data_IF_261482139436
#
_entry.id   IF_261482139436
#
_cell.length_a   1.000
_cell.length_b   1.000
_cell.length_c   1.000
_cell.angle_alpha   90.00
_cell.angle_beta   90.00
_cell.angle_gamma   90.00
#
_symmetry.space_group_name_H-M   'P 1'
#
loop_
_entity.id
_entity.type
_entity.pdbx_description
1 polymer ?
#
# COMPACT_ATOMS: atom_id res chain seq x y z
N UNK A 1 -60.79 -44.80 -39.10
CA UNK A 1 -59.83 -44.53 -38.39
C UNK A 1 -59.76 -43.56 -37.87
N UNK A 2 -60.23 -42.49 -37.59
CA UNK A 2 -59.63 -40.85 -37.65
C UNK A 2 -59.60 -40.51 -36.32
N UNK A 3 -58.45 -40.27 -36.00
CA UNK A 3 -58.53 -39.74 -34.03
C UNK A 3 -58.65 -38.22 -33.93
N UNK A 4 -59.40 -38.27 -33.05
CA UNK A 4 -59.85 -36.85 -32.44
C UNK A 4 -58.56 -36.40 -31.11
N UNK A 5 -57.87 -35.67 -31.86
CA UNK A 5 -56.57 -34.90 -30.59
C UNK A 5 -58.13 -34.21 -30.12
N UNK A 6 -57.57 -34.59 -28.36
CA UNK A 6 -58.83 -33.36 -27.20
C UNK A 6 -57.42 -32.36 -27.36
N UNK A 7 -58.26 -31.03 -27.31
CA UNK A 7 -57.87 -29.95 -27.01
C UNK A 7 -57.31 -29.72 -25.83
N UNK A 8 -56.06 -29.49 -25.56
CA UNK A 8 -55.45 -29.75 -24.58
C UNK A 8 -55.99 -28.04 -23.60
N UNK A 9 -56.60 -27.86 -22.78
CA UNK A 9 -56.82 -26.21 -22.13
C UNK A 9 -55.44 -25.84 -21.91
N UNK A 10 -54.81 -25.22 -22.59
CA UNK A 10 -54.20 -24.14 -21.93
C UNK A 10 -54.63 -23.15 -20.89
N UNK A 11 -53.98 -23.65 -19.56
CA UNK A 11 -54.64 -23.04 -18.48
C UNK A 11 -53.90 -21.49 -18.60
N UNK A 12 -54.50 -20.60 -18.53
CA UNK A 12 -54.31 -19.08 -18.55
C UNK A 12 -53.22 -18.28 -16.61
N UNK A 13 -52.65 -18.26 -17.08
CA UNK A 13 -51.80 -17.97 -15.71
C UNK A 13 -52.50 -16.11 -15.34
N UNK A 14 -52.85 -16.31 -14.19
CA UNK A 14 -53.46 -15.37 -13.52
C UNK A 14 -52.26 -14.30 -13.07
N UNK A 15 -53.08 -12.69 -13.03
CA UNK A 15 -52.29 -11.63 -12.12
C UNK A 15 -51.61 -12.13 -10.72
N UNK A 16 -52.24 -12.98 -10.45
CA UNK A 16 -52.20 -13.34 -8.38
C UNK A 16 -51.00 -14.19 -8.67
N UNK A 17 -50.85 -15.33 -9.37
CA UNK A 17 -50.07 -15.97 -9.55
C UNK A 17 -48.80 -15.41 -10.06
N UNK A 18 -48.62 -14.18 -10.84
CA UNK A 18 -47.37 -13.66 -11.35
C UNK A 18 -47.02 -12.90 -9.93
N UNK A 19 -48.10 -12.10 -9.91
CA UNK A 19 -47.48 -11.08 -8.33
C UNK A 19 -46.63 -12.07 -7.04
N UNK A 20 -47.36 -13.39 -6.77
CA UNK A 20 -46.59 -14.12 -5.80
C UNK A 20 -45.20 -14.27 -6.08
N UNK A 21 -45.46 -15.07 -7.57
CA UNK A 21 -43.86 -15.49 -8.17
C UNK A 21 -42.40 -14.39 -7.82
N UNK A 22 -43.26 -13.05 -8.53
CA UNK A 22 -42.24 -11.81 -8.36
C UNK A 22 -42.04 -11.46 -7.33
N UNK A 23 -43.17 -11.49 -6.29
CA UNK A 23 -42.54 -11.66 -4.91
C UNK A 23 -41.57 -12.11 -3.89
N UNK A 24 -41.86 -13.76 -4.16
CA UNK A 24 -41.02 -14.69 -4.08
C UNK A 24 -39.36 -14.07 -4.05
N UNK A 25 -39.22 -13.88 -5.78
CA UNK A 25 -38.11 -14.27 -6.85
C UNK A 25 -37.58 -12.71 -5.29
N UNK A 26 -38.21 -11.77 -5.13
CA UNK A 26 -37.48 -10.14 -4.99
C UNK A 26 -37.14 -10.56 -3.59
N UNK A 27 -37.88 -11.03 -2.78
CA UNK A 27 -37.71 -11.92 -1.33
C UNK A 27 -36.12 -12.31 -1.57
N UNK A 28 -35.96 -13.72 -1.93
CA UNK A 28 -35.03 -14.07 -2.72
C UNK A 28 -33.74 -13.33 -2.72
N UNK A 29 -33.82 -12.60 -3.54
CA UNK A 29 -33.07 -12.14 -4.48
C UNK A 29 -32.50 -10.82 -2.79
N UNK A 30 -33.01 -10.23 -2.55
CA UNK A 30 -33.59 -9.10 -1.44
C UNK A 30 -31.77 -9.93 -0.21
N UNK A 31 -32.59 -11.17 -0.04
CA UNK A 31 -31.55 -12.14 1.27
C UNK A 31 -30.64 -12.76 0.58
N UNK A 32 -29.93 -12.72 -0.59
CA UNK A 32 -29.51 -13.38 -0.75
C UNK A 32 -28.29 -12.02 -1.66
N UNK A 33 -28.39 -11.33 -2.01
CA UNK A 33 -27.55 -9.98 -2.48
C UNK A 33 -26.44 -9.93 -1.57
N UNK A 34 -26.74 -9.55 -0.15
CA UNK A 34 -25.85 -9.25 0.75
C UNK A 34 -24.93 -10.23 1.05
N UNK A 35 -25.91 -11.33 1.14
CA UNK A 35 -24.89 -12.28 1.78
C UNK A 35 -23.59 -13.10 0.39
N UNK A 36 -23.50 -12.63 -0.92
CA UNK A 36 -23.19 -12.71 -2.12
C UNK A 36 -21.96 -11.97 -1.42
N UNK A 37 -22.03 -10.58 -1.95
CA UNK A 37 -21.44 -9.53 -1.44
C UNK A 37 -20.35 -9.88 -0.39
N UNK A 38 -21.14 -10.14 1.20
CA UNK A 38 -20.21 -10.34 2.13
C UNK A 38 -19.20 -11.78 1.71
N UNK A 39 -19.34 -12.96 1.50
CA UNK A 39 -18.74 -13.92 0.83
C UNK A 39 -17.56 -13.91 -0.67
N UNK A 40 -18.11 -12.50 -1.22
CA UNK A 40 -16.75 -11.62 -2.28
C UNK A 40 -15.99 -11.35 -1.71
N UNK A 41 -16.17 -10.39 -0.92
CA UNK A 41 -15.44 -9.54 0.05
C UNK A 41 -14.42 -10.38 1.01
N UNK A 42 -14.60 -11.14 1.62
CA UNK A 42 -14.08 -12.87 2.48
C UNK A 42 -13.19 -13.12 1.51
N UNK A 43 -13.46 -13.39 0.13
CA UNK A 43 -12.69 -14.16 -0.55
C UNK A 43 -12.04 -12.72 -1.22
N UNK A 44 -11.81 -11.92 -1.28
CA UNK A 44 -10.97 -10.81 -2.09
C UNK A 44 -9.96 -10.71 -0.84
N UNK A 45 -10.05 -10.39 0.57
CA UNK A 45 -9.61 -10.38 1.18
C UNK A 45 -8.13 -11.39 1.82
N UNK A 46 -8.81 -12.72 2.02
CA UNK A 46 -8.07 -13.85 1.31
C UNK A 46 -6.90 -13.63 0.91
N UNK A 47 -7.40 -13.37 -0.48
CA UNK A 47 -6.07 -12.97 -1.54
C UNK A 47 -5.39 -11.87 -1.30
N UNK A 48 -6.07 -10.89 -0.61
CA UNK A 48 -4.87 -9.54 -0.21
C UNK A 48 -4.16 -10.32 1.06
N UNK A 49 -4.31 -11.37 1.94
CA UNK A 49 -3.57 -11.95 2.58
C UNK A 49 -2.30 -13.05 2.11
N UNK A 50 -2.86 -13.44 1.01
CA UNK A 50 -1.92 -14.54 0.76
C UNK A 50 -0.63 -13.66 -0.55
N UNK A 51 -1.26 -12.42 -0.91
CA UNK A 51 -0.26 -11.67 -1.27
C UNK A 51 1.03 -10.90 -1.23
N UNK A 52 0.07 -10.71 0.39
CA UNK A 52 1.57 -10.51 0.67
C UNK A 52 2.00 -11.35 1.96
N UNK A 53 1.68 -12.81 1.75
CA UNK A 53 2.35 -13.61 2.26
C UNK A 53 3.28 -13.83 0.98
N UNK A 54 3.16 -13.95 -0.07
CA UNK A 54 3.85 -14.40 -1.19
C UNK A 54 5.09 -12.85 -1.52
N UNK A 55 4.89 -11.82 -0.91
CA UNK A 55 5.66 -10.83 -0.85
C UNK A 55 6.74 -10.92 0.11
N UNK A 56 5.94 -11.87 1.80
CA UNK A 56 6.98 -11.98 2.69
C UNK A 56 7.57 -13.17 2.36
N UNK A 57 7.53 -14.21 1.32
CA UNK A 57 8.22 -15.12 0.94
C UNK A 57 9.29 -14.76 0.37
N UNK A 58 9.35 -13.63 -0.69
CA UNK A 58 10.33 -13.37 -1.89
C UNK A 58 10.79 -11.89 -0.39
N UNK A 59 10.72 -11.39 -0.05
CA UNK A 59 11.64 -10.82 1.27
C UNK A 59 12.59 -11.93 1.90
N UNK A 60 11.96 -12.96 2.16
CA UNK A 60 13.19 -14.03 3.00
C UNK A 60 14.23 -14.61 1.64
N UNK A 61 13.68 -14.69 0.50
CA UNK A 61 14.31 -15.31 -0.54
C UNK A 61 15.37 -14.54 -0.88
N UNK A 62 14.87 -13.07 -1.04
CA UNK A 62 15.69 -12.00 -0.99
C UNK A 62 17.26 -11.68 -0.04
N UNK A 63 16.72 -11.66 0.79
CA UNK A 63 17.40 -11.99 2.40
C UNK A 63 18.24 -12.92 2.18
N UNK A 64 18.27 -14.19 2.07
CA UNK A 64 18.99 -15.49 2.09
C UNK A 64 20.02 -15.26 0.74
N UNK A 65 19.68 -14.61 -0.17
CA UNK A 65 20.44 -14.41 -1.58
C UNK A 65 21.36 -12.88 -1.63
N UNK A 66 21.21 -12.09 -0.85
CA UNK A 66 21.59 -10.72 -0.57
C UNK A 66 22.58 -10.18 0.43
N UNK A 67 21.58 -10.99 2.06
CA UNK A 67 22.40 -11.00 3.18
C UNK A 67 21.85 -10.10 3.86
N UNK A 68 20.59 -9.80 3.49
CA UNK A 68 19.64 -8.58 4.47
C UNK A 68 18.18 -8.27 3.20
N UNK A 69 17.24 -7.48 4.05
CA UNK A 69 16.11 -7.05 3.45
C UNK A 69 16.44 -6.28 2.35
N UNK A 70 15.69 -6.24 1.11
CA UNK A 70 15.90 -5.09 0.40
C UNK A 70 16.02 -3.63 1.22
N UNK A 71 16.82 -2.63 0.42
CA UNK A 71 16.63 -1.14 0.72
C UNK A 71 15.31 -0.59 0.05
N UNK A 72 14.48 -0.03 0.21
CA UNK A 72 13.47 0.85 -0.26
C UNK A 72 13.88 1.34 -1.91
N UNK A 73 15.20 1.95 -1.84
CA UNK A 73 15.87 2.67 -2.16
C UNK A 73 17.36 2.54 -2.58
N UNK A 74 17.95 2.84 -3.65
CA UNK A 74 19.54 2.89 -3.94
C UNK A 74 19.34 4.24 -4.95
N UNK A 75 20.15 5.04 -4.18
CA UNK A 75 20.23 6.51 -4.69
C UNK A 75 22.38 7.21 -4.26
N UNK A 76 22.84 7.88 -5.11
CA UNK A 76 23.71 8.02 -4.38
C UNK A 76 23.82 9.58 -3.77
N UNK A 77 24.52 9.87 -2.92
CA UNK A 77 24.49 10.59 -2.20
C UNK A 77 25.14 12.30 -2.83
N UNK A 78 24.40 13.05 -1.67
CA UNK A 78 24.73 14.24 -2.38
C UNK A 78 23.89 14.74 -4.00
N UNK A 79 23.35 14.09 -4.36
CA UNK A 79 22.48 14.59 -5.37
C UNK A 79 21.16 14.28 -5.51
N UNK A 80 20.47 14.54 -7.15
CA UNK A 80 19.03 14.14 -6.82
C UNK A 80 19.26 13.37 -7.95
N UNK A 81 18.32 11.70 -7.16
CA UNK A 81 17.69 11.19 -7.95
C UNK A 81 16.51 10.46 -8.23
N UNK A 82 15.60 9.92 -8.78
CA UNK A 82 14.63 9.01 -9.09
C UNK A 82 15.12 7.41 -8.67
N UNK A 83 14.81 7.15 -7.52
CA UNK A 83 15.18 5.61 -7.64
C UNK A 83 14.12 4.46 -7.75
N UNK A 84 14.83 3.36 -8.47
CA UNK A 84 14.18 1.93 -8.61
C UNK A 84 14.05 1.53 -7.04
N UNK A 85 12.54 0.93 -6.85
CA UNK A 85 11.82 0.48 -5.59
C UNK A 85 12.67 -0.65 -5.21
N UNK A 86 12.57 -0.80 -3.66
CA UNK A 86 12.55 -2.46 -3.23
C UNK A 86 11.70 -3.46 -4.11
N UNK A 87 10.65 -3.16 -4.04
CA UNK A 87 9.43 -3.60 -5.05
C UNK A 87 9.94 -4.36 -6.11
N UNK A 88 10.87 -3.26 -6.96
CA UNK A 88 11.25 -3.93 -8.64
C UNK A 88 12.94 -4.71 -8.01
N UNK A 89 13.35 -4.66 -6.94
CA UNK A 89 14.56 -5.85 -5.97
C UNK A 89 13.63 -7.06 -6.28
N UNK A 90 12.24 -7.45 -5.41
CA UNK A 90 11.52 -8.45 -5.54
C UNK A 90 11.06 -9.20 -6.60
N UNK A 91 11.51 -8.50 -7.90
CA UNK A 91 10.61 -9.13 -8.81
C UNK A 91 11.22 -10.69 -9.39
N UNK A 92 12.46 -10.76 -9.11
CA UNK A 92 13.23 -12.05 -9.28
C UNK A 92 12.85 -13.52 -8.39
N UNK A 93 12.16 -13.03 -7.30
CA UNK A 93 11.50 -13.54 -6.02
C UNK A 93 10.03 -14.06 -5.98
N UNK A 94 9.15 -13.22 -7.39
CA UNK A 94 7.80 -13.58 -7.24
C UNK A 94 7.61 -14.11 -8.57
N UNK A 95 8.56 -14.54 -9.21
CA UNK A 95 8.23 -14.99 -10.62
C UNK A 95 7.97 -13.56 -11.72
N UNK A 96 8.79 -12.76 -11.78
CA UNK A 96 8.86 -11.99 -12.66
C UNK A 96 10.09 -11.49 -13.09
N UNK A 97 11.18 -12.55 -12.82
CA UNK A 97 12.57 -12.77 -13.69
C UNK A 97 12.75 -11.76 -14.96
N UNK A 98 11.72 -12.15 -16.20
CA UNK A 98 12.13 -11.06 -17.64
C UNK A 98 11.61 -9.94 -17.19
N UNK A 99 10.79 -9.49 -16.19
CA UNK A 99 10.30 -7.80 -15.50
C UNK A 99 11.47 -7.44 -14.84
N UNK A 100 12.38 -7.87 -14.12
CA UNK A 100 13.75 -7.04 -13.89
C UNK A 100 15.10 -7.48 -14.36
N UNK A 101 15.07 -8.48 -15.08
CA UNK A 101 15.67 -7.87 -16.54
C UNK A 101 15.73 -6.75 -17.52
N UNK A 102 14.67 -6.08 -17.75
CA UNK A 102 14.10 -4.79 -17.66
C UNK A 102 14.76 -3.65 -17.37
N UNK A 103 14.99 -3.78 -16.04
CA UNK A 103 15.35 -2.45 -15.15
C UNK A 103 17.03 -2.55 -15.79
N UNK A 104 17.22 -0.99 -15.79
CA UNK A 104 18.46 -0.68 -15.72
C UNK A 104 18.53 0.09 -14.61
N UNK A 105 19.68 -0.27 -13.30
CA UNK A 105 19.75 0.26 -12.14
C UNK A 105 20.87 1.14 -12.38
N UNK A 106 21.70 1.57 -13.30
CA UNK A 106 22.57 2.62 -13.54
C UNK A 106 22.07 3.92 -14.26
N UNK A 107 20.99 3.67 -14.77
CA UNK A 107 20.44 5.22 -15.39
C UNK A 107 19.16 5.50 -14.92
N UNK A 108 18.87 7.01 -14.51
CA UNK A 108 17.47 7.86 -14.40
C UNK A 108 17.92 9.15 -14.45
N UNK A 109 16.47 9.59 -14.69
CA UNK A 109 15.80 10.49 -14.25
C UNK A 109 14.22 9.65 -13.76
N UNK A 110 13.59 9.33 -14.58
CA UNK A 110 12.21 8.96 -14.56
C UNK A 110 11.78 7.69 -15.14
N UNK A 111 12.58 6.35 -14.67
CA UNK A 111 12.40 5.13 -15.44
C UNK A 111 12.14 5.18 -17.31
N UNK A 112 12.33 6.12 -17.78
CA UNK A 112 11.71 6.30 -19.03
C UNK A 112 13.18 5.71 -19.89
N UNK A 113 13.73 5.20 -19.72
CA UNK A 113 14.88 3.90 -20.08
C UNK A 113 14.30 2.55 -20.46
N UNK A 114 13.58 2.49 -19.97
CA UNK A 114 12.53 1.25 -19.98
C UNK A 114 10.96 1.30 -19.11
N UNK A 115 10.53 1.92 -19.87
CA UNK A 115 9.28 2.12 -19.62
C UNK A 115 7.93 0.88 -19.47
N UNK A 116 8.15 -0.09 -19.80
CA UNK A 116 7.63 -1.19 -19.98
C UNK A 116 7.90 -1.55 -18.52
N UNK A 117 8.52 -1.15 -17.92
CA UNK A 117 8.89 -1.79 -16.46
C UNK A 117 7.81 -0.81 -15.71
N UNK A 118 7.86 0.12 -15.25
CA UNK A 118 6.78 1.12 -14.87
C UNK A 118 5.18 0.84 -15.31
N UNK A 119 5.05 0.69 -16.41
CA UNK A 119 3.89 0.18 -17.19
C UNK A 119 3.12 -0.93 -16.86
N UNK A 120 4.20 -2.42 -16.02
CA UNK A 120 3.95 -3.35 -16.19
C UNK A 120 2.83 -3.91 -15.31
N UNK A 121 1.46 -4.07 -15.01
CA UNK A 121 1.06 -4.27 -14.13
C UNK A 121 1.61 -5.91 -13.27
N UNK A 122 2.28 -6.00 -12.18
CA UNK A 122 2.66 -6.81 -10.93
C UNK A 122 1.42 -7.36 -10.01
N UNK A 123 0.75 -8.69 -10.45
CA UNK A 123 -0.44 -8.88 -9.82
C UNK A 123 -0.16 -9.07 -8.34
N UNK A 124 0.79 -9.65 -7.63
CA UNK A 124 1.00 -10.18 -6.67
C UNK A 124 0.77 -8.84 -5.84
N UNK A 125 1.42 -7.11 -6.46
CA UNK A 125 1.35 -6.11 -5.90
C UNK A 125 -0.01 -5.14 -5.67
N UNK A 126 -0.97 -6.18 -6.32
CA UNK A 126 -2.62 -5.23 -6.42
C UNK A 126 -3.23 -6.15 -5.18
N UNK A 127 -3.99 -5.14 -4.24
CA UNK A 127 -5.18 -6.28 -3.75
C UNK A 127 -6.63 -6.23 -4.62
N UNK A 128 -7.06 -7.04 -4.61
CA UNK A 128 -8.36 -7.13 -5.32
C UNK A 128 -9.58 -6.71 -5.16
N UNK A 129 -9.49 -5.87 -3.44
CA UNK A 129 -10.35 -4.99 -3.46
C UNK A 129 -10.58 -3.13 -3.66
N UNK A 130 -9.20 -3.14 -4.30
CA UNK A 130 -8.45 -2.14 -5.09
C UNK A 130 -9.71 -1.68 -6.20
N UNK A 131 -10.05 -0.70 -6.06
CA UNK A 131 -10.83 -0.39 -7.12
C UNK A 131 -10.31 1.45 -8.30
N UNK A 132 -9.46 1.17 -8.01
CA UNK A 132 -8.50 2.25 -8.59
C UNK A 132 -7.27 1.05 -9.39
N UNK A 133 -7.66 -0.35 -10.15
CA UNK A 133 -6.77 -1.29 -10.74
C UNK A 133 -6.35 -0.48 -11.93
N UNK A 134 -5.99 0.42 -12.40
CA UNK A 134 -5.45 0.57 -13.73
C UNK A 134 -4.28 1.94 -13.78
N UNK A 135 -3.69 1.50 -15.14
CA UNK A 135 -2.26 2.41 -15.10
C UNK A 135 -2.92 4.03 -14.66
N UNK A 136 -1.52 4.86 -14.22
CA UNK A 136 -1.32 5.93 -14.51
C UNK A 136 -0.84 6.54 -15.74
N UNK A 137 -1.20 7.50 -16.61
CA UNK A 137 -0.57 7.97 -17.70
C UNK A 137 -0.43 9.27 -17.50
N UNK A 138 0.75 9.90 -17.35
CA UNK A 138 1.62 11.28 -17.49
C UNK A 138 1.81 11.28 -18.97
N UNK A 139 2.52 12.63 -19.25
CA UNK A 139 2.56 13.56 -20.29
C UNK A 139 3.95 12.28 -20.80
N UNK A 140 5.32 11.76 -19.49
CA UNK A 140 6.10 11.27 -20.28
C UNK A 140 6.37 9.54 -20.27
N UNK A 141 5.35 9.19 -19.19
CA UNK A 141 5.57 7.65 -18.86
C UNK A 141 3.95 7.66 -18.19
N UNK A 142 4.02 5.72 -18.55
CA UNK A 142 2.47 5.39 -17.59
C UNK A 142 3.38 4.36 -16.96
N UNK A 143 2.73 4.59 -15.83
CA UNK A 143 2.96 3.42 -14.16
C UNK A 143 2.09 2.89 -14.34
N UNK A 144 2.01 1.95 -13.05
CA UNK A 144 1.11 1.04 -12.42
C UNK A 144 0.69 1.34 -10.87
N UNK A 145 -0.03 0.85 -10.06
CA UNK A 145 -0.33 1.42 -8.60
C UNK A 145 -0.32 -0.04 -8.14
N UNK A 146 0.45 -0.03 -7.05
CA UNK A 146 0.20 -0.90 -5.76
C UNK A 146 -0.31 -1.11 -4.70
N UNK A 147 -0.37 -2.24 -3.73
CA UNK A 147 -0.75 -1.50 -2.39
C UNK A 147 -0.26 -2.38 -0.93
N UNK A 148 0.90 -2.96 -1.45
CA UNK A 148 1.52 -3.46 -0.26
C UNK A 148 2.54 -2.43 -0.03
N UNK A 149 2.96 -1.62 0.44
CA UNK A 149 3.87 -0.71 1.09
C UNK A 149 4.50 -1.03 1.83
N UNK A 150 5.64 -1.04 2.15
CA UNK A 150 6.94 -1.28 3.13
C UNK A 150 6.82 -0.36 3.97
N UNK A 151 7.19 -0.93 5.15
CA UNK A 151 7.31 -0.07 6.74
C UNK A 151 8.70 0.61 6.70
N UNK A 152 8.58 2.28 6.74
CA UNK A 152 9.61 3.00 6.87
C UNK A 152 9.55 3.99 7.92
N UNK A 153 9.02 3.63 8.89
CA UNK A 153 9.06 3.68 10.43
C UNK A 153 7.93 4.63 10.60
N UNK A 154 8.53 5.78 11.24
CA UNK A 154 7.67 6.09 12.48
C UNK A 154 7.06 7.44 11.56
N UNK A 155 8.02 8.13 11.24
CA UNK A 155 7.75 9.67 11.23
C UNK A 155 8.73 10.33 9.90
N UNK A 156 10.26 9.94 10.76
CA UNK A 156 11.55 10.37 10.66
C UNK A 156 11.95 9.31 9.52
N UNK A 157 12.35 9.63 7.97
CA UNK A 157 12.28 8.25 6.59
C UNK A 157 13.89 8.45 6.48
N UNK A 158 14.63 9.49 5.82
CA UNK A 158 16.39 9.86 5.94
C UNK A 158 16.52 10.86 5.66
N UNK A 159 17.43 10.88 6.09
CA UNK A 159 18.98 12.23 6.14
C UNK A 159 19.73 12.00 4.88
N UNK A 160 19.32 13.02 3.60
CA UNK A 160 20.36 12.41 2.42
C UNK A 160 22.43 13.44 3.12
N UNK A 161 22.08 14.16 3.92
CA UNK A 161 23.44 14.99 4.41
C UNK A 161 24.05 14.30 5.13
N UNK A 162 23.47 13.23 6.35
CA UNK A 162 23.91 12.89 7.09
C UNK A 162 23.82 11.05 6.59
N UNK A 163 23.19 10.55 6.17
CA UNK A 163 22.92 9.28 5.61
C UNK A 163 21.78 8.96 6.81
N UNK A 164 21.93 9.53 8.09
CA UNK A 164 20.98 8.93 9.00
C UNK A 164 19.50 8.40 8.73
N UNK A 165 18.98 7.29 9.14
CA UNK A 165 17.88 6.59 8.42
C UNK A 165 16.86 6.46 10.04
N UNK A 166 15.52 6.91 9.99
CA UNK A 166 14.67 6.24 10.78
C UNK A 166 14.84 5.05 11.02
N UNK A 167 13.62 4.77 11.93
CA UNK A 167 13.03 3.75 12.94
C UNK A 167 12.69 2.35 12.25
N UNK A 168 12.11 2.84 11.07
CA UNK A 168 11.52 1.33 10.25
C UNK A 168 12.45 0.37 10.01
N UNK A 169 11.97 -1.13 9.15
CA UNK A 169 12.72 -2.13 8.53
C UNK A 169 13.37 -1.66 7.56
N UNK A 170 12.57 -0.84 6.67
CA UNK A 170 13.25 -0.71 5.08
C UNK A 170 13.68 0.88 4.90
N UNK A 171 14.91 1.02 4.22
CA UNK A 171 15.20 2.90 4.23
C UNK A 171 15.87 3.00 2.85
N UNK A 172 15.62 4.21 2.53
CA UNK A 172 16.42 4.88 1.83
C UNK A 172 18.24 4.41 1.52
N UNK A 173 18.72 3.69 0.86
CA UNK A 173 20.65 3.42 0.93
C UNK A 173 21.00 2.18 2.11
N UNK A 174 19.85 1.68 2.52
CA UNK A 174 20.26 0.23 3.90
C UNK A 174 19.55 -0.44 3.96
N UNK A 175 19.96 -1.40 3.73
CA UNK A 175 19.75 -2.78 4.43
C UNK A 175 19.90 -3.45 5.37
N UNK A 176 18.79 -3.99 6.19
CA UNK A 176 19.27 -4.36 7.62
C UNK A 176 19.32 -5.91 7.05
N UNK A 177 19.99 -7.20 7.68
CA UNK A 177 19.56 -8.06 7.97
C UNK A 177 18.59 -8.57 9.13
N UNK A 178 18.55 -9.58 8.87
CA UNK A 178 17.48 -9.88 9.75
C UNK A 178 17.93 -9.94 11.73
N UNK A 179 19.13 -9.97 11.66
CA UNK A 179 19.87 -9.72 13.34
C UNK A 179 19.44 -8.49 14.07
N UNK A 180 19.44 -7.77 12.98
CA UNK A 180 19.36 -5.82 12.77
C UNK A 180 18.30 -5.75 13.44
N UNK A 181 17.32 -6.38 13.36
CA UNK A 181 15.74 -6.16 13.71
C UNK A 181 15.71 -6.85 15.36
N UNK A 182 15.86 -5.93 16.44
CA UNK A 182 15.83 -6.52 17.48
C UNK A 182 14.62 -6.80 18.32
N UNK A 183 13.58 -5.84 17.87
CA UNK A 183 12.40 -6.05 18.53
C UNK A 183 11.87 -7.26 18.33
N UNK A 184 12.26 -8.16 17.32
CA UNK A 184 11.99 -9.21 16.46
C UNK A 184 11.33 -9.40 15.24
N UNK A 185 11.06 -10.02 14.55
CA UNK A 185 10.72 -10.26 13.36
C UNK A 185 9.65 -10.13 12.74
N UNK A 186 8.49 -11.17 14.20
CA UNK A 186 7.01 -11.19 14.20
C UNK A 186 6.77 -10.02 14.75
N UNK A 187 7.27 -9.19 15.78
CA UNK A 187 6.78 -7.69 16.26
C UNK A 187 6.90 -6.81 15.10
N UNK A 188 8.08 -6.83 14.15
CA UNK A 188 7.83 -5.75 13.17
C UNK A 188 7.25 -6.22 12.10
N UNK A 189 6.63 -4.77 11.42
CA UNK A 189 5.69 -4.40 10.30
C UNK A 189 7.09 -4.80 9.31
N UNK A 190 6.72 -5.72 8.08
CA UNK A 190 7.61 -5.88 6.90
C UNK A 190 6.17 -4.49 5.81
N UNK A 191 5.23 -4.90 5.70
CA UNK A 191 4.59 -4.30 5.16
C UNK A 191 2.88 -4.21 5.33
N UNK A 192 2.46 -2.67 4.39
CA UNK A 192 0.80 -2.80 5.12
C UNK A 192 0.22 -2.48 3.77
N UNK A 193 -1.52 -2.78 3.40
CA UNK A 193 -2.50 -2.49 2.54
C UNK A 193 -2.34 -0.98 2.89
N UNK A 194 -2.06 -0.09 1.24
CA UNK A 194 -2.68 1.40 1.22
C UNK A 194 -3.50 1.52 -0.04
N UNK A 195 -4.13 2.40 -0.40
CA UNK A 195 -4.52 2.85 -1.39
C UNK A 195 -4.11 3.72 -2.68
N UNK A 196 -4.27 2.75 -4.10
CA UNK A 196 -3.90 3.94 -5.32
C UNK A 196 -4.62 4.88 -5.12
N UNK A 197 -3.56 5.69 -5.69
CA UNK A 197 -4.21 6.98 -5.77
C UNK A 197 -4.69 7.99 -4.98
N UNK A 198 -4.32 7.60 -3.85
CA UNK A 198 -4.16 8.46 -2.35
C UNK A 198 -3.94 9.61 -3.01
N UNK A 199 -5.14 11.25 -2.62
CA UNK A 199 -4.56 12.26 -2.31
C UNK A 199 -3.28 12.49 -1.41
N UNK A 200 -2.60 13.12 -1.75
CA UNK A 200 -1.09 13.56 -1.25
C UNK A 200 -0.88 15.30 -0.87
N UNK A 201 0.45 15.62 -0.37
CA UNK A 201 0.85 16.34 -0.30
C UNK A 201 2.29 16.51 -0.60
N UNK A 202 3.27 16.36 -1.05
CA UNK A 202 4.60 16.22 -1.31
C UNK A 202 5.65 17.60 -1.13
N UNK A 203 6.74 17.68 -0.97
CA UNK A 203 7.47 18.41 -1.07
C UNK A 203 6.85 20.13 -0.30
N UNK A 204 6.53 19.49 0.92
CA UNK A 204 6.38 20.24 2.01
C UNK A 204 7.33 21.17 2.72
N UNK A 205 6.45 21.34 4.19
CA UNK A 205 7.72 21.62 4.99
C UNK A 205 8.42 20.70 5.87
N UNK A 206 9.18 21.02 5.83
CA UNK A 206 10.25 19.97 6.76
C UNK A 206 10.63 20.44 8.10
N UNK A 207 10.31 19.70 9.31
CA UNK A 207 11.24 20.22 10.29
C UNK A 207 12.94 20.70 10.38
N UNK A 208 12.82 21.64 11.30
CA UNK A 208 14.30 22.86 10.94
C UNK A 208 15.68 21.94 11.64
N UNK A 209 15.32 20.55 12.44
CA UNK A 209 16.13 20.04 13.12
C UNK A 209 16.33 18.70 12.63
N UNK A 210 16.84 17.48 13.08
CA UNK A 210 16.09 15.87 13.04
C UNK A 210 15.87 15.84 14.29
N UNK A 211 15.68 14.26 14.87
CA UNK A 211 14.80 14.50 15.96
C UNK A 211 13.56 14.69 16.40
N UNK A 212 12.69 15.31 15.65
CA UNK A 212 11.27 15.75 15.80
C UNK A 212 10.05 14.71 15.59
N UNK A 213 9.52 14.78 17.41
CA UNK A 213 8.61 13.62 17.45
C UNK A 213 7.48 13.11 16.33
N UNK A 214 7.04 12.19 16.64
CA UNK A 214 5.86 12.08 15.04
C UNK A 214 4.73 12.66 15.87
N UNK A 215 3.79 13.47 14.81
CA UNK A 215 2.27 14.12 14.93
C UNK A 215 1.51 12.88 16.24
N UNK A 216 1.28 13.45 16.87
CA UNK A 216 0.20 12.61 17.74
C UNK A 216 -1.24 12.60 17.19
N UNK A 217 -1.72 13.68 15.85
CA UNK A 217 -3.42 13.75 16.12
C UNK A 217 -2.54 14.31 14.29
N UNK A 218 -3.72 13.85 13.26
CA UNK A 218 -3.67 14.22 11.67
C UNK A 218 -3.53 16.38 12.11
N UNK A 219 -4.22 16.96 13.08
CA UNK A 219 -3.92 18.43 13.43
C UNK A 219 -2.60 18.91 13.81
N UNK A 220 -1.81 18.00 14.13
CA UNK A 220 -0.47 18.44 14.50
C UNK A 220 0.70 18.33 13.11
N UNK A 221 -0.04 18.28 12.27
CA UNK A 221 0.69 18.39 10.44
C UNK A 221 0.63 19.87 10.06
N UNK A 222 -0.26 20.39 10.88
CA UNK A 222 -0.77 22.03 9.98
C UNK A 222 0.81 22.26 9.56
N UNK A 223 1.73 22.94 10.85
CA UNK A 223 2.68 23.57 10.59
C UNK A 223 3.52 22.94 9.61
N UNK A 224 3.61 21.94 8.74
CA UNK A 224 3.97 21.14 7.87
C UNK A 224 3.16 21.09 6.67
N UNK A 225 2.26 21.67 6.28
CA UNK A 225 1.21 22.14 5.44
C UNK A 225 2.00 23.04 4.18
N UNK A 226 2.13 22.54 2.94
CA UNK A 226 2.58 23.55 1.75
C UNK A 226 2.71 22.66 0.43
N UNK A 227 3.89 23.10 0.13
CA UNK A 227 3.89 22.19 -1.16
C UNK A 227 3.49 22.24 -2.66
N UNK A 228 2.96 20.76 -3.25
CA UNK A 228 2.59 20.19 -3.91
C UNK A 228 1.30 19.17 -3.72
N UNK A 229 -0.51 19.41 -4.09
CA UNK A 229 -0.95 18.69 -4.00
C UNK A 229 -1.24 17.97 -5.26
N UNK A 230 -1.62 16.56 -4.93
CA UNK A 230 -1.60 15.50 -6.05
C UNK A 230 -2.81 14.69 -5.46
N UNK A 231 -3.29 13.51 -6.47
CA UNK A 231 -4.08 12.01 -6.08
C UNK A 231 -2.90 11.21 -6.87
N UNK A 232 -1.69 11.39 -6.95
CA UNK A 232 -1.41 10.41 -7.08
C UNK A 232 -0.33 9.17 -6.61
N UNK A 233 -0.61 9.35 -4.83
CA UNK A 233 0.45 8.30 -4.35
C UNK A 233 -0.42 7.07 -4.40
N UNK A 234 1.09 6.02 -4.17
CA UNK A 234 0.72 4.73 -4.43
C UNK A 234 0.44 4.20 -6.04
N UNK A 235 0.62 4.97 -6.81
CA UNK A 235 0.63 4.86 -8.25
C UNK A 235 1.72 3.98 -8.94
N UNK A 236 2.97 4.38 -8.40
CA UNK A 236 4.03 3.91 -9.20
C UNK A 236 4.63 2.83 -8.11
N UNK A 237 4.57 1.43 -8.76
CA UNK A 237 5.20 0.62 -7.88
C UNK A 237 6.87 0.05 -8.28
N UNK A 238 7.24 0.83 -9.30
CA UNK A 238 8.61 1.04 -9.18
C UNK A 238 9.57 2.37 -8.78
N UNK A 239 8.43 3.09 -8.23
CA UNK A 239 9.56 4.48 -7.34
C UNK A 239 9.68 4.27 -5.71
N UNK A 240 10.90 3.98 -5.75
CA UNK A 240 11.68 4.34 -4.40
C UNK A 240 11.14 4.93 -3.23
N UNK A 241 10.28 6.14 -3.31
CA UNK A 241 9.67 7.41 -2.74
C UNK A 241 9.10 6.47 -1.80
N UNK A 242 8.69 7.57 -0.25
CA UNK A 242 7.71 6.78 0.50
C UNK A 242 6.41 7.00 0.29
N UNK A 243 6.16 8.06 -0.20
CA UNK A 243 4.80 7.79 -1.52
C UNK A 243 4.27 7.05 -2.18
N UNK A 244 4.86 6.39 -2.48
CA UNK A 244 4.44 5.62 -4.05
C UNK A 244 4.70 4.52 -2.92
N UNK A 245 5.64 3.39 -2.76
CA UNK A 245 6.17 2.38 -1.87
C UNK A 245 5.96 2.36 -0.62
N UNK A 246 5.72 3.32 -0.01
CA UNK A 246 6.46 3.10 1.87
C UNK A 246 5.13 3.31 2.27
N UNK A 247 5.12 3.17 4.10
CA UNK A 247 4.13 3.92 4.87
C UNK A 247 4.83 3.60 5.84
N UNK A 248 4.12 4.74 6.76
CA UNK A 248 4.70 4.98 7.99
C UNK A 248 3.42 4.56 9.40
N UNK A 249 4.04 4.58 10.08
CA UNK A 249 2.71 4.30 11.07
C UNK A 249 2.58 5.67 12.07
N UNK A 250 3.11 6.47 11.96
CA UNK A 250 2.36 8.12 12.29
C UNK A 250 1.46 8.16 12.79
N UNK A 251 0.34 7.54 12.32
CA UNK A 251 -1.02 7.39 12.47
C UNK A 251 -1.66 5.77 12.76
N UNK A 252 -2.71 5.70 13.19
CA UNK A 252 -3.09 3.87 12.96
C UNK A 252 -3.83 3.81 11.98
N UNK A 253 -4.18 2.64 11.19
CA UNK A 253 -4.98 2.44 10.02
C UNK A 253 -5.89 2.81 9.80
N UNK A 254 -6.34 3.55 8.79
CA UNK A 254 -7.34 4.13 7.87
C UNK A 254 -7.33 5.22 8.41
N UNK A 255 -6.22 6.36 9.13
CA UNK A 255 -6.66 7.45 9.76
C UNK A 255 -6.88 8.06 8.68
N UNK A 256 -7.90 9.36 9.14
CA UNK A 256 -8.16 10.78 8.37
C UNK A 256 -7.18 11.70 8.27
N UNK A 257 -6.64 12.10 7.87
CA UNK A 257 -5.59 13.68 7.17
C UNK A 257 -6.59 14.73 6.58
N UNK A 258 -7.66 15.26 7.42
CA UNK A 258 -8.40 15.96 6.39
C UNK A 258 -7.19 17.86 5.91
N UNK A 259 -7.02 17.89 4.69
CA UNK A 259 -6.74 18.61 4.05
C UNK A 259 -7.68 19.78 2.98
N UNK A 260 -7.42 21.02 3.27
CA UNK A 260 -8.59 21.65 2.49
C UNK A 260 -7.81 22.23 1.28
N UNK A 261 -8.02 21.65 0.14
CA UNK A 261 -7.54 22.46 -1.10
C UNK A 261 -8.49 23.10 -2.48
N UNK A 262 -8.41 24.42 -2.14
CA UNK A 262 -9.29 25.61 -2.75
C UNK A 262 -10.70 24.88 -2.51
N UNK A 263 -10.93 24.66 -1.07
CA UNK A 263 -12.36 24.44 -0.56
C UNK A 263 -12.75 23.17 -0.85
N UNK A 264 -12.09 22.22 -1.20
CA UNK A 264 -12.51 21.05 -1.21
C UNK A 264 -11.21 19.94 -0.17
N UNK A 265 -12.07 19.55 1.24
CA UNK A 265 -11.08 18.76 1.84
C UNK A 265 -11.64 17.25 1.29
N UNK A 266 -9.85 17.09 1.12
CA UNK A 266 -9.52 15.70 1.32
C UNK A 266 -8.75 14.88 2.19
N UNK A 267 -8.54 13.69 2.34
CA UNK A 267 -8.11 12.91 3.14
C UNK A 267 -6.59 11.87 2.22
N UNK A 268 -5.46 13.02 3.04
CA UNK A 268 -4.30 13.05 2.44
C UNK A 268 -3.09 12.26 3.14
N UNK A 269 -2.31 11.90 2.29
CA UNK A 269 -0.81 11.10 2.79
C UNK A 269 -0.08 12.60 2.93
N UNK A 270 1.07 12.38 3.61
CA UNK A 270 2.14 14.00 3.80
C UNK A 270 3.62 13.52 3.87
N UNK A 271 4.16 14.12 2.96
CA UNK A 271 5.47 13.46 2.42
C UNK A 271 6.45 15.38 2.69
N UNK A 272 7.33 15.17 3.45
CA UNK A 272 8.04 16.61 3.50
C UNK A 272 8.67 16.96 2.01
N UNK A 273 9.65 15.43 1.83
CA UNK A 273 10.42 16.09 0.39
C UNK A 273 10.95 14.35 0.13
N UNK A 274 10.54 14.35 -1.42
CA UNK A 274 10.31 13.10 -1.92
C UNK A 274 11.49 12.66 -1.60
N UNK A 275 12.21 11.21 -1.82
CA UNK A 275 13.05 10.64 -1.33
C UNK A 275 14.35 10.67 -2.35
N UNK A 276 15.28 11.14 -2.06
CA UNK A 276 16.42 11.40 -3.44
C UNK A 276 16.05 12.54 -4.41
N UNK A 277 15.16 13.37 -4.58
CA UNK A 277 14.34 15.13 -4.51
C UNK A 277 15.54 16.24 -3.89
N UNK A 278 15.84 15.94 -2.58
CA UNK A 278 16.86 16.72 -2.39
C UNK A 278 17.96 15.79 -1.51
N UNK A 279 19.26 16.67 -1.91
CA UNK A 279 20.64 16.53 -1.42
C UNK A 279 20.66 17.22 -0.09
N UNK A 280 20.09 17.78 0.64
CA UNK A 280 20.11 19.01 1.69
C UNK A 280 18.92 18.94 2.30
N UNK A 281 18.14 18.75 2.33
CA UNK A 281 16.58 18.22 3.49
C UNK A 281 16.26 16.95 3.47
N UNK A 282 16.16 16.69 5.08
CA UNK A 282 15.52 15.40 5.78
C UNK A 282 14.37 15.33 4.41
N UNK A 283 13.76 13.65 4.86
CA UNK A 283 12.89 13.44 4.73
C UNK A 283 12.20 13.36 5.77
N UNK A 284 10.20 13.46 5.93
CA UNK A 284 9.46 12.96 7.32
C UNK A 284 8.32 12.90 6.89
N UNK A 285 7.41 11.74 6.74
CA UNK A 285 6.29 10.83 5.99
C UNK A 285 5.40 10.51 7.12
N UNK A 286 3.92 11.14 6.68
CA UNK A 286 2.54 10.43 7.70
C UNK A 286 1.75 10.03 6.02
N UNK A 287 2.46 8.69 5.70
CA UNK A 287 1.63 8.01 4.60
C UNK A 287 1.32 6.74 5.50
N UNK A 288 0.10 6.81 5.88
CA UNK A 288 -1.08 6.24 6.88
C UNK A 288 -1.24 4.27 5.99
N UNK A 289 -0.95 3.81 6.74
CA UNK A 289 -1.80 2.32 5.84
C UNK A 289 -3.33 2.51 5.99
N UNK A 290 -3.83 1.86 4.56
CA UNK A 290 -5.01 2.21 4.36
C UNK A 290 -5.83 0.94 3.27
N UNK A 291 -6.80 0.38 3.61
CA UNK A 291 -7.28 -0.59 2.61
C UNK A 291 -8.85 -0.06 2.44
N UNK A 292 -9.53 -1.00 1.53
CA UNK A 292 -10.53 -0.73 1.24
C UNK A 292 -11.55 -1.46 2.40
N UNK A 293 -10.83 -2.71 2.94
CA UNK A 293 -11.38 -3.66 3.43
C UNK A 293 -11.97 -2.60 4.95
N UNK A 294 -13.36 -3.05 5.05
CA UNK A 294 -14.22 -1.74 6.53
C UNK A 294 -13.14 -2.70 7.65
N UNK A 295 -12.95 -1.26 8.17
CA UNK A 295 -12.06 -0.99 9.92
C UNK A 295 -10.76 -1.55 9.93
N UNK A 296 -10.21 -2.53 9.00
CA UNK A 296 -8.96 -2.77 9.22
C UNK A 296 -8.05 -2.60 7.76
N UNK A 297 -6.77 -2.89 8.09
CA UNK A 297 -5.91 -3.15 6.85
C UNK A 297 -5.15 -4.72 7.31
N UNK A 298 -4.83 -5.56 5.92
CA UNK A 298 -3.97 -6.47 6.52
C UNK A 298 -2.49 -6.05 6.31
N UNK A 299 -1.66 -6.63 7.35
CA UNK A 299 -0.33 -6.14 7.36
C UNK A 299 0.43 -7.60 7.39
N UNK A 300 1.88 -7.80 6.96
CA UNK A 300 2.81 -8.15 6.96
C UNK A 300 3.46 -8.27 7.85
N UNK A 301 4.26 -9.01 9.10
CA UNK A 301 5.27 -8.70 9.83
C UNK A 301 6.83 -9.43 9.31
N UNK A 302 7.45 -9.08 9.78
CA UNK A 302 9.08 -9.55 8.96
C UNK A 302 9.37 -10.89 9.07
N UNK A 303 8.60 -12.11 9.74
CA UNK A 303 8.71 -12.95 10.09
C UNK A 303 8.01 -13.74 8.76
N UNK A 304 7.18 -13.24 8.36
CA UNK A 304 6.07 -13.69 6.77
C UNK A 304 4.82 -13.56 7.80
N UNK A 305 4.17 -13.61 9.02
CA UNK A 305 2.92 -13.52 9.46
C UNK A 305 2.33 -12.59 8.73
N UNK A 306 0.73 -12.84 8.59
CA UNK A 306 -0.03 -11.85 7.67
C UNK A 306 -1.21 -11.69 9.18
N UNK A 307 -1.68 -10.60 9.30
CA UNK A 307 -2.40 -10.50 10.03
C UNK A 307 -3.95 -9.43 9.48
N UNK A 308 -4.82 -9.16 9.81
CA UNK A 308 -6.12 -8.08 10.01
C UNK A 308 -5.32 -7.43 10.90
N UNK A 309 -4.84 -5.91 11.01
CA UNK A 309 -4.64 -4.96 12.19
C UNK A 309 -6.48 -3.56 11.92
N UNK A 310 -7.33 -4.08 13.42
CA UNK A 310 -7.68 -2.80 12.88
C UNK A 310 -7.99 -1.45 13.16
N UNK A 311 -8.41 -0.31 12.39
CA UNK A 311 -8.06 0.65 12.87
C UNK A 311 -8.03 1.49 13.82
N UNK A 312 -8.64 0.89 15.02
CA UNK A 312 -8.70 0.98 16.74
C UNK A 312 -8.34 0.69 17.37
N UNK A 313 -6.67 -0.38 16.43
CA UNK A 313 -5.24 -0.08 17.33
C UNK A 313 -4.93 1.07 18.47
N UNK A 314 -4.29 0.64 19.95
CA UNK A 314 -3.60 1.25 20.36
C UNK A 314 -2.11 2.32 19.46
N UNK A 315 -2.32 3.91 19.65
CA UNK A 315 -1.48 3.91 18.54
C UNK A 315 0.08 3.85 18.76
N UNK A 316 0.13 3.66 20.17
CA UNK A 316 1.31 3.28 20.82
C UNK A 316 2.04 1.53 20.30
N UNK A 317 1.10 0.96 20.13
CA UNK A 317 0.92 -0.54 19.50
C UNK A 317 1.66 -0.36 18.43
N UNK A 318 0.66 0.51 17.56
CA UNK A 318 0.48 0.61 15.78
C UNK A 318 2.57 1.36 15.96
N UNK A 319 3.05 1.93 16.37
CA UNK A 319 3.67 2.93 16.51
C UNK A 319 5.12 1.76 16.73
N UNK A 320 5.13 1.09 17.74
CA UNK A 320 6.05 -0.25 18.35
C UNK A 320 6.03 -1.03 17.52
N UNK A 321 5.58 -1.56 16.32
CA UNK A 321 4.95 -2.12 15.26
C UNK A 321 5.78 -1.70 14.62
N UNK A 322 6.10 -0.52 14.13
CA UNK A 322 6.88 0.30 12.84
C UNK A 322 8.10 -0.04 12.86
N UNK A 323 8.75 0.01 14.46
CA UNK A 323 10.30 -0.47 14.89
C UNK A 323 10.69 -1.41 14.55
N UNK A 324 12.35 -0.96 14.10
CA UNK A 324 13.16 -2.38 13.99
C UNK A 324 14.09 -2.54 15.43
N UNK A 325 14.04 -1.28 16.00
CA UNK A 325 15.09 -1.16 17.38
C UNK A 325 14.49 -0.43 18.33
N UNK A 326 13.12 -0.20 18.64
CA UNK A 326 12.58 0.38 19.76
C UNK A 326 12.47 -0.49 21.10
N UNK A 327 12.70 -1.67 21.10
CA UNK A 327 13.59 -2.37 22.08
C UNK A 327 11.65 -2.60 23.01
N UNK A 328 10.30 -2.42 22.52
CA UNK A 328 9.22 -2.70 22.48
C UNK A 328 8.70 -4.00 22.19
N UNK A 329 8.76 -4.87 22.99
CA UNK A 329 8.55 -6.03 22.57
C UNK A 329 7.05 -6.45 23.06
N UNK A 330 6.02 -6.10 22.21
CA UNK A 330 4.66 -6.10 21.71
C UNK A 330 4.29 -6.67 20.55
N UNK A 331 3.53 -7.81 20.32
CA UNK A 331 2.93 -8.02 19.20
C UNK A 331 1.73 -7.31 18.81
N UNK A 332 1.69 -6.88 17.63
CA UNK A 332 0.30 -6.89 16.84
C UNK A 332 -0.88 -8.31 17.06
N UNK A 333 -2.34 -7.41 18.02
CA UNK A 333 -2.88 -9.09 17.87
C UNK A 333 -3.53 -9.35 16.54
#
# INVERSE_FOLDING_TARGET
>A
MRHHKNPRRRGGFTLIELLVVIAIIAILIALLLPAVQQAREAARRIQCKNNLKQVGLALHNYADTHGGFPPVSVMPLGQTFQPWSGHARLLPFIEQANLANLIDWDVSPEFTSNPIAAKTRVAIYMCPSEINDRERVTPTLIHYPLNYSFNEGTWFIYDPVSGRVGDGAFHPNKAFRPADITDGLSNTLAAAENKAYQPNIWDTGSPATLGVAPPAKPADLAPYYGGTFDSNGHTEWVEGDVHETGFTTTFTPNTKVPYDNAGVIYDIDLTSIRDGESATAPTYAAVTARSYHAGLVNALSLDGSVRSVSENIDLGLWRAAGTRSGGEANSIP
#
